data_IF_892037059675
#
_entry.id   IF_892037059675
#
_cell.length_a   1.000
_cell.length_b   1.000
_cell.length_c   1.000
_cell.angle_alpha   90.00
_cell.angle_beta   90.00
_cell.angle_gamma   90.00
#
_symmetry.space_group_name_H-M   'P 1'
#
loop_
_entity.id
_entity.type
_entity.pdbx_description
1 polymer ?
#
# COMPACT_ATOMS: atom_id res chain seq x y z
N UNK A 1 4.80 5.72 -13.93
CA UNK A 1 3.76 4.56 -14.72
C UNK A 1 3.55 4.37 -16.10
N UNK A 2 3.65 2.60 -16.52
CA UNK A 2 3.37 2.44 -18.12
C UNK A 2 2.26 3.46 -18.73
N UNK A 3 2.20 3.94 -19.74
CA UNK A 3 1.48 4.19 -20.17
C UNK A 3 0.04 3.85 -20.34
N UNK A 4 -0.79 4.75 -19.14
CA UNK A 4 -2.32 4.42 -18.69
C UNK A 4 -3.05 2.60 -19.24
N UNK A 5 -2.91 1.64 -18.09
CA UNK A 5 -3.02 0.65 -18.02
C UNK A 5 -5.25 0.96 -17.81
N UNK A 6 -5.18 1.84 -17.71
CA UNK A 6 -6.64 2.81 -17.55
C UNK A 6 -7.68 2.67 -18.54
N UNK A 7 -8.19 1.30 -19.28
CA UNK A 7 -9.57 1.37 -20.33
C UNK A 7 -11.06 1.17 -19.46
N UNK A 8 -11.58 1.60 -20.42
CA UNK A 8 -13.38 1.32 -19.98
C UNK A 8 -13.60 0.60 -21.38
N UNK A 9 -12.72 -0.44 -21.74
CA UNK A 9 -13.79 -1.56 -22.19
C UNK A 9 -13.98 -2.49 -21.69
N UNK A 10 -15.35 -3.01 -21.91
CA UNK A 10 -16.27 -4.45 -21.40
C UNK A 10 -16.42 -5.23 -21.61
N UNK A 11 -16.22 -6.65 -21.69
CA UNK A 11 -17.39 -7.68 -21.87
C UNK A 11 -18.28 -7.06 -22.66
N UNK A 12 -18.88 -7.25 -23.86
CA UNK A 12 -20.30 -7.63 -24.22
C UNK A 12 -21.01 -7.75 -23.11
N UNK A 13 -21.30 -8.76 -22.70
CA UNK A 13 -21.86 -9.37 -21.59
C UNK A 13 -22.21 -8.40 -20.36
N UNK A 14 -21.69 -7.61 -20.21
CA UNK A 14 -21.10 -6.45 -18.76
C UNK A 14 -21.47 -4.83 -19.56
N UNK A 15 -22.10 -4.97 -21.13
CA UNK A 15 -22.21 -3.65 -21.48
C UNK A 15 -23.23 -2.79 -20.44
N UNK A 16 -24.23 -3.85 -20.96
CA UNK A 16 -25.36 -2.87 -19.80
C UNK A 16 -25.38 -2.75 -18.54
N UNK A 17 -24.71 -3.85 -17.74
CA UNK A 17 -24.80 -3.31 -16.36
C UNK A 17 -23.66 -2.21 -16.12
N UNK A 18 -22.56 -1.92 -16.44
CA UNK A 18 -21.60 -0.79 -16.73
C UNK A 18 -22.29 0.06 -17.00
N UNK A 19 -23.01 0.60 -18.15
CA UNK A 19 -23.85 1.51 -18.95
C UNK A 19 -24.93 2.37 -17.70
N UNK A 20 -25.47 0.89 -17.10
CA UNK A 20 -26.61 0.99 -15.69
C UNK A 20 -25.96 2.04 -14.62
N UNK A 21 -24.43 1.23 -14.60
CA UNK A 21 -23.47 1.58 -13.22
C UNK A 21 -23.42 3.31 -13.88
N UNK A 22 -22.47 3.49 -14.78
CA UNK A 22 -21.95 4.57 -15.36
C UNK A 22 -23.09 6.02 -15.49
N UNK A 23 -24.20 5.81 -16.11
CA UNK A 23 -25.31 7.23 -15.97
C UNK A 23 -25.46 7.24 -14.37
N UNK A 24 -25.28 6.75 -13.75
CA UNK A 24 -25.72 7.23 -12.07
C UNK A 24 -24.45 8.01 -11.20
N UNK A 25 -23.28 7.57 -11.49
CA UNK A 25 -22.25 7.54 -11.31
C UNK A 25 -22.01 8.65 -11.89
N UNK A 26 -22.12 9.36 -13.28
CA UNK A 26 -22.11 10.55 -13.86
C UNK A 26 -23.03 11.44 -13.39
N UNK A 27 -24.13 10.89 -13.10
CA UNK A 27 -25.03 12.23 -12.73
C UNK A 27 -24.74 12.36 -11.43
N UNK A 28 -24.20 11.31 -10.75
CA UNK A 28 -23.50 12.06 -9.06
C UNK A 28 -22.13 12.89 -9.59
N UNK A 29 -21.34 12.85 -10.38
CA UNK A 29 -19.99 13.22 -9.99
C UNK A 29 -20.25 14.92 -10.87
N UNK A 30 -21.01 14.84 -11.83
CA UNK A 30 -21.46 15.96 -12.77
C UNK A 30 -22.26 17.15 -11.62
N UNK A 31 -23.20 16.72 -10.69
CA UNK A 31 -23.66 17.75 -9.87
C UNK A 31 -22.78 18.01 -8.47
N UNK A 32 -22.10 16.53 -7.84
CA UNK A 32 -21.55 16.85 -6.62
C UNK A 32 -19.37 16.76 -6.81
N UNK A 33 -19.76 16.12 -8.24
CA UNK A 33 -17.49 16.46 -7.92
C UNK A 33 -17.03 16.79 -9.41
N UNK A 34 -16.54 16.02 -10.21
CA UNK A 34 -15.84 16.98 -11.14
C UNK A 34 -15.87 15.41 -12.43
N UNK A 35 -15.19 15.50 -13.63
CA UNK A 35 -15.18 14.80 -14.48
C UNK A 35 -13.99 13.83 -14.15
N UNK A 36 -12.54 14.47 -13.47
CA UNK A 36 -11.74 13.59 -13.17
C UNK A 36 -12.26 12.28 -12.11
N UNK A 37 -13.43 12.54 -11.33
CA UNK A 37 -13.56 11.38 -10.41
C UNK A 37 -14.55 10.51 -11.52
N UNK A 38 -15.65 11.46 -12.79
CA UNK A 38 -16.56 10.88 -13.46
C UNK A 38 -15.48 9.60 -14.44
N UNK A 39 -14.45 10.38 -14.85
CA UNK A 39 -13.56 9.29 -15.91
C UNK A 39 -12.72 8.47 -15.06
N UNK A 40 -12.16 8.14 -14.16
CA UNK A 40 -12.08 7.82 -12.73
C UNK A 40 -12.57 6.29 -12.24
N UNK A 41 -14.21 6.60 -12.00
CA UNK A 41 -15.00 5.94 -11.66
C UNK A 41 -15.69 4.68 -12.85
N UNK A 42 -15.74 5.24 -14.35
CA UNK A 42 -16.14 4.58 -15.10
C UNK A 42 -14.78 3.34 -15.54
N UNK A 43 -13.72 4.15 -15.23
CA UNK A 43 -12.35 3.02 -15.50
C UNK A 43 -12.39 1.82 -14.00
N UNK A 44 -12.86 2.44 -13.14
CA UNK A 44 -12.93 1.22 -11.86
C UNK A 44 -14.22 0.58 -12.25
N UNK A 45 -15.03 0.99 -12.89
CA UNK A 45 -16.15 0.31 -12.99
C UNK A 45 -15.84 -1.23 -14.14
N UNK A 46 -15.30 -0.46 -14.75
CA UNK A 46 -14.94 -1.30 -16.30
C UNK A 46 -13.38 -2.58 -15.72
N UNK A 47 -12.83 -2.10 -15.02
CA UNK A 47 -12.23 -2.96 -14.43
C UNK A 47 -12.92 -4.11 -13.60
N UNK A 48 -13.60 -3.84 -12.63
CA UNK A 48 -14.55 -5.25 -11.93
C UNK A 48 -15.48 -5.65 -13.25
N UNK A 49 -16.22 -5.35 -14.48
CA UNK A 49 -16.42 -5.74 -15.15
C UNK A 49 -15.74 -6.46 -16.18
N UNK A 50 -14.46 -6.94 -15.95
CA UNK A 50 -13.33 -7.76 -16.38
C UNK A 50 -12.98 -8.65 -15.93
N UNK A 51 -13.29 -8.80 -14.00
CA UNK A 51 -12.85 -9.70 -13.32
C UNK A 51 -13.82 -10.91 -13.59
N UNK A 52 -13.17 -12.50 -13.17
CA UNK A 52 -13.90 -13.57 -13.41
C UNK A 52 -14.15 -14.52 -12.24
N UNK A 53 -15.27 -14.70 -11.86
CA UNK A 53 -16.40 -13.94 -11.74
C UNK A 53 -16.60 -12.11 -11.81
N UNK A 54 -17.48 -11.45 -12.64
CA UNK A 54 -17.43 -10.32 -12.22
C UNK A 54 -18.36 -9.92 -10.85
N UNK A 55 -17.78 -9.16 -9.79
CA UNK A 55 -18.75 -9.02 -8.78
C UNK A 55 -19.95 -7.75 -9.11
N UNK A 56 -20.05 -7.52 -10.46
CA UNK A 56 -20.84 -6.93 -10.40
C UNK A 56 -22.00 -7.74 -10.92
N UNK A 57 -21.71 -9.05 -11.35
CA UNK A 57 -23.22 -9.78 -11.99
C UNK A 57 -24.18 -10.13 -10.83
N UNK A 58 -23.96 -9.76 -9.28
CA UNK A 58 -24.81 -9.80 -8.87
C UNK A 58 -25.24 -8.32 -8.04
N UNK A 59 -26.42 -8.13 -7.56
CA UNK A 59 -26.72 -6.86 -6.96
C UNK A 59 -27.26 -5.47 -7.79
N UNK A 60 -27.68 -4.61 -6.85
CA UNK A 60 -28.58 -3.41 -7.77
C UNK A 60 -27.63 -2.15 -8.48
N UNK A 61 -27.58 -1.66 -9.29
CA UNK A 61 -27.09 -0.66 -9.99
C UNK A 61 -26.45 0.40 -8.56
N UNK A 62 -27.57 0.31 -8.64
CA UNK A 62 -26.98 2.03 -7.26
C UNK A 62 -26.18 1.70 -6.43
N UNK A 63 -26.73 0.44 -6.54
CA UNK A 63 -25.75 -0.03 -5.06
C UNK A 63 -24.23 -0.50 -5.14
N UNK A 64 -23.72 -0.56 -6.53
CA UNK A 64 -22.44 -0.56 -6.80
C UNK A 64 -21.95 0.24 -7.01
N UNK A 65 -22.38 1.59 -7.61
CA UNK A 65 -22.24 3.00 -8.33
C UNK A 65 -22.04 3.76 -7.08
N UNK A 66 -23.06 3.42 -5.77
CA UNK A 66 -22.61 3.70 -4.67
C UNK A 66 -21.05 3.42 -4.26
N UNK A 67 -20.87 2.07 -3.91
CA UNK A 67 -19.54 1.70 -3.40
C UNK A 67 -18.38 1.85 -4.41
N UNK A 68 -18.64 1.96 -5.70
CA UNK A 68 -17.26 2.40 -6.45
C UNK A 68 -17.44 3.97 -6.34
N UNK A 69 -18.18 4.54 -6.53
CA UNK A 69 -17.86 5.89 -5.62
C UNK A 69 -17.06 6.44 -4.60
N UNK A 70 -17.84 5.62 -3.97
CA UNK A 70 -16.86 5.83 -2.48
C UNK A 70 -15.40 5.07 -1.98
N UNK A 71 -15.47 3.75 -3.10
CA UNK A 71 -14.38 3.23 -2.72
C UNK A 71 -12.83 4.41 -3.50
N UNK A 72 -13.52 5.06 -4.93
CA UNK A 72 -12.50 6.30 -5.65
C UNK A 72 -12.66 7.27 -4.53
N UNK A 73 -13.26 7.69 -3.72
CA UNK A 73 -13.50 8.71 -3.23
C UNK A 73 -12.98 9.04 -2.24
N UNK A 74 -12.56 7.71 -1.44
CA UNK A 74 -11.69 7.49 0.04
C UNK A 74 -9.74 6.98 -0.67
N UNK A 75 -9.44 6.98 -2.07
CA UNK A 75 -8.28 6.65 -2.20
C UNK A 75 -7.61 8.28 -2.73
N UNK A 76 -8.69 9.19 -3.14
CA UNK A 76 -8.67 10.79 -3.40
C UNK A 76 -9.16 11.78 -2.22
N UNK A 77 -9.66 11.13 -0.99
CA UNK A 77 -9.59 12.29 0.15
C UNK A 77 -11.14 12.57 0.03
N UNK A 78 -12.11 12.30 -0.24
CA UNK A 78 -13.37 13.12 -0.13
C UNK A 78 -13.90 13.42 0.38
N UNK A 79 -13.79 12.09 1.40
CA UNK A 79 -14.33 12.61 2.94
C UNK A 79 -13.81 13.48 3.63
N UNK A 80 -12.64 14.44 3.51
CA UNK A 80 -12.01 15.13 4.13
C UNK A 80 -12.37 16.52 3.55
N UNK A 81 -12.67 17.07 4.79
CA UNK A 81 -13.34 18.64 4.96
C UNK A 81 -12.36 19.41 4.11
N UNK A 82 -11.09 18.99 4.19
CA UNK A 82 -10.09 20.19 3.92
C UNK A 82 -9.80 19.76 1.92
N UNK A 83 -10.63 19.37 1.96
CA UNK A 83 -10.42 19.07 0.35
C UNK A 83 -11.00 19.71 -0.91
N UNK A 84 -11.08 19.70 -1.57
CA UNK A 84 -12.25 20.41 -2.44
C UNK A 84 -12.16 19.43 -4.19
N UNK A 85 -13.21 18.48 -4.80
CA UNK A 85 -14.28 18.45 -3.70
C UNK A 85 -14.21 17.90 -2.55
N UNK A 86 -15.14 18.45 -1.47
CA UNK A 86 -15.58 17.29 -0.67
C UNK A 86 -16.89 16.57 -0.23
N UNK A 87 -16.97 15.50 0.02
CA UNK A 87 -18.51 15.27 0.32
C UNK A 87 -18.77 14.15 1.68
N UNK A 88 -19.49 14.43 2.91
CA UNK A 88 -19.52 13.44 3.44
C UNK A 88 -20.15 11.73 3.19
N UNK A 89 -19.42 10.85 3.26
CA UNK A 89 -19.73 9.51 3.27
C UNK A 89 -21.51 9.24 3.41
N UNK A 90 -21.82 9.50 4.53
CA UNK A 90 -23.29 9.12 4.45
C UNK A 90 -23.98 10.46 4.20
N UNK A 91 -23.69 11.62 2.90
CA UNK A 91 -24.49 12.26 2.29
C UNK A 91 -24.63 11.46 0.68
N UNK A 92 -23.19 10.91 0.51
CA UNK A 92 -23.03 9.96 -0.87
C UNK A 92 -24.16 9.32 -0.87
N UNK A 93 -23.91 7.94 0.35
CA UNK A 93 -24.90 7.10 0.69
C UNK A 93 -26.34 7.65 0.01
N UNK A 94 -26.92 8.36 1.02
CA UNK A 94 -27.82 8.54 0.87
C UNK A 94 -28.34 9.26 -0.54
N UNK A 95 -27.18 10.26 -1.43
CA UNK A 95 -28.22 10.26 -2.71
C UNK A 95 -28.19 9.28 -3.46
N UNK A 96 -27.45 8.06 -3.70
CA UNK A 96 -27.49 6.88 -4.34
C UNK A 96 -28.83 5.97 -3.87
N UNK A 97 -29.47 6.49 -2.56
CA UNK A 97 -30.54 5.30 -1.60
C UNK A 97 -30.08 4.46 -1.37
N UNK A 98 -28.76 4.55 -0.46
CA UNK A 98 -28.29 3.65 0.25
C UNK A 98 -27.76 3.66 1.52
N UNK A 99 -28.36 2.38 2.00
CA UNK A 99 -27.88 2.35 3.76
C UNK A 99 -26.16 2.33 4.06
N UNK A 100 -26.38 3.32 4.40
CA UNK A 100 -24.66 3.42 4.98
C UNK A 100 -23.80 1.73 5.22
N UNK A 101 -24.08 1.13 6.14
CA UNK A 101 -23.42 -0.39 6.20
C UNK A 101 -23.09 -1.23 4.71
N UNK A 102 -24.56 -0.72 3.90
CA UNK A 102 -24.10 -1.29 2.67
C UNK A 102 -23.54 -0.78 2.11
N UNK A 103 -23.65 0.25 2.06
CA UNK A 103 -22.36 1.52 0.84
C UNK A 103 -20.76 0.80 0.93
N UNK A 104 -20.92 1.05 2.56
CA UNK A 104 -19.77 0.70 3.19
C UNK A 104 -18.93 -0.61 2.82
N UNK A 105 -20.01 -1.69 2.66
CA UNK A 105 -20.01 -3.10 2.28
C UNK A 105 -19.33 -3.03 1.11
N UNK A 106 -20.46 -2.46 0.51
CA UNK A 106 -19.52 -2.56 -1.04
C UNK A 106 -18.38 -1.77 -1.54
N UNK A 107 -18.22 -0.49 -0.81
CA UNK A 107 -17.08 0.21 -1.14
C UNK A 107 -15.25 -0.93 -0.78
N UNK A 108 -15.66 -1.36 0.49
CA UNK A 108 -14.62 -2.60 0.68
C UNK A 108 -14.88 -3.27 -0.47
N UNK A 109 -15.56 -3.80 -0.54
CA UNK A 109 -15.57 -5.17 -1.83
C UNK A 109 -15.02 -4.80 -3.13
N UNK A 110 -15.04 -3.32 -3.47
CA UNK A 110 -14.62 -2.96 -4.99
C UNK A 110 -13.14 -2.53 -4.24
N UNK A 111 -12.33 -2.32 -3.06
CA UNK A 111 -11.50 -2.00 -2.64
C UNK A 111 -10.53 -3.22 -2.91
N UNK A 112 -10.90 -4.05 -1.95
CA UNK A 112 -10.26 -5.94 -2.01
C UNK A 112 -10.00 -5.96 -3.79
N UNK A 113 -10.93 -6.18 -4.38
CA UNK A 113 -11.58 -6.80 -5.63
C UNK A 113 -10.41 -5.82 -6.60
N UNK A 114 -10.18 -4.49 -6.51
CA UNK A 114 -9.26 -3.83 -7.24
C UNK A 114 -7.75 -3.71 -6.43
N UNK A 115 -7.53 -3.87 -5.37
CA UNK A 115 -6.00 -3.64 -4.60
C UNK A 115 -6.35 -2.24 -4.24
N UNK A 116 -7.44 -1.41 -3.96
CA UNK A 116 -7.46 -0.24 -3.69
C UNK A 116 -7.04 0.06 -2.41
N UNK A 117 -6.08 0.82 -2.40
CA UNK A 117 -5.24 1.23 -0.84
C UNK A 117 -5.38 3.21 -0.74
N UNK A 118 -5.66 4.06 0.37
CA UNK A 118 -5.31 5.46 0.70
C UNK A 118 -4.02 5.37 -0.26
N UNK A 119 -3.91 6.73 -1.09
CA UNK A 119 -2.74 6.91 -2.10
C UNK A 119 -2.62 6.04 -3.65
N UNK A 120 -3.65 5.02 -3.68
CA UNK A 120 -3.33 4.22 -4.55
C UNK A 120 -2.58 5.09 -6.08
N UNK A 121 -1.66 4.44 -6.73
CA UNK A 121 -1.32 5.84 -7.49
C UNK A 121 -2.11 5.26 -8.92
N UNK A 122 -2.70 3.89 -8.94
CA UNK A 122 -3.45 3.74 -10.12
C UNK A 122 -4.95 3.97 -10.11
N UNK A 123 -5.46 4.42 -9.15
CA UNK A 123 -6.31 5.20 -9.02
C UNK A 123 -6.62 6.54 -8.33
N UNK A 124 -5.45 7.55 -8.15
CA UNK A 124 -4.97 8.51 -8.24
C UNK A 124 -5.30 9.33 -9.40
N UNK A 125 -6.50 10.52 -8.60
CA UNK A 125 -6.79 11.59 -9.43
C UNK A 125 -5.82 12.16 -10.44
N UNK A 126 -6.12 12.64 -11.32
CA UNK A 126 -4.87 13.21 -11.97
C UNK A 126 -4.26 14.42 -11.41
N UNK A 127 -5.27 15.50 -10.87
CA UNK A 127 -4.53 16.18 -10.25
C UNK A 127 -4.19 16.33 -8.80
N UNK A 128 -4.29 15.23 -8.34
CA UNK A 128 -3.46 14.76 -6.98
C UNK A 128 -1.90 13.74 -6.86
N UNK A 129 -1.67 13.91 -8.35
CA UNK A 129 -0.32 13.03 -8.73
C UNK A 129 0.79 13.39 -8.24
N UNK A 130 1.00 14.91 -8.36
CA UNK A 130 1.61 15.70 -7.81
C UNK A 130 1.82 15.28 -5.84
N UNK A 131 0.81 15.64 -5.54
CA UNK A 131 0.93 15.29 -3.87
C UNK A 131 1.02 13.71 -3.34
N UNK A 132 0.75 13.41 -4.36
CA UNK A 132 0.89 11.70 -4.02
C UNK A 132 2.02 10.88 -3.48
N UNK A 133 2.30 11.01 -2.32
CA UNK A 133 3.97 10.85 -2.19
C UNK A 133 4.49 8.88 -2.69
N UNK A 134 3.38 8.10 -3.14
CA UNK A 134 3.09 7.14 -3.66
C UNK A 134 3.96 6.74 -4.67
N UNK A 135 3.30 7.94 -5.44
CA UNK A 135 3.86 7.91 -7.21
C UNK A 135 5.23 8.29 -7.15
N UNK A 136 5.93 8.88 -6.13
CA UNK A 136 7.44 9.06 -6.34
C UNK A 136 8.15 9.06 -5.45
N UNK A 137 7.29 8.13 -4.89
CA UNK A 137 8.62 7.05 -3.70
C UNK A 137 9.39 5.82 -4.72
N UNK A 138 10.59 5.85 -4.76
CA UNK A 138 11.30 4.31 -5.85
C UNK A 138 12.56 3.84 -5.19
N UNK A 139 12.54 2.85 -5.65
CA UNK A 139 13.79 1.81 -4.45
C UNK A 139 14.67 1.91 -5.41
N UNK A 140 15.55 2.84 -4.65
CA UNK A 140 17.11 3.45 -5.32
C UNK A 140 18.19 2.84 -4.83
N UNK A 141 18.94 1.48 -5.54
CA UNK A 141 20.09 1.33 -5.04
C UNK A 141 19.60 0.30 -3.05
N UNK A 142 18.32 -0.39 -2.90
CA UNK A 142 17.75 -0.83 -1.59
C UNK A 142 17.30 -0.06 -0.97
N UNK A 143 17.29 1.74 -1.15
CA UNK A 143 17.00 2.63 -0.30
C UNK A 143 15.65 3.12 -0.97
N UNK A 144 14.42 3.50 -0.19
CA UNK A 144 14.03 4.23 -0.83
C UNK A 144 13.77 5.58 -0.77
N UNK A 145 13.47 6.04 -1.76
CA UNK A 145 13.41 7.99 -1.48
C UNK A 145 12.62 8.44 -2.77
N UNK A 146 12.37 9.67 -2.26
CA UNK A 146 11.66 10.75 -3.41
C UNK A 146 12.25 11.08 -4.25
N UNK A 147 11.90 10.28 -5.67
CA UNK A 147 12.41 10.64 -6.66
C UNK A 147 12.76 12.03 -7.17
N UNK A 148 11.84 12.85 -6.97
CA UNK A 148 11.83 14.25 -7.26
C UNK A 148 13.32 14.92 -6.42
N UNK A 149 13.83 14.34 -5.33
CA UNK A 149 14.80 15.27 -5.04
C UNK A 149 16.23 14.17 -5.75
N UNK A 150 16.41 13.20 -6.10
CA UNK A 150 17.32 12.64 -7.23
C UNK A 150 17.55 13.55 -8.44
N UNK A 151 19.36 12.97 -8.94
CA UNK A 151 19.37 14.22 -9.73
C UNK A 151 19.02 14.13 -11.16
N UNK A 152 18.65 14.64 -12.06
CA UNK A 152 17.69 14.81 -13.16
C UNK A 152 17.91 13.44 -14.09
N UNK A 153 19.12 12.94 -14.05
CA UNK A 153 19.37 11.73 -14.88
C UNK A 153 18.80 10.13 -14.30
N UNK A 154 18.69 10.54 -12.83
CA UNK A 154 17.56 9.57 -12.23
C UNK A 154 16.37 9.64 -12.58
N UNK A 155 15.81 10.91 -12.56
CA UNK A 155 14.15 11.20 -12.67
C UNK A 155 14.07 10.90 -13.96
N UNK A 156 15.14 11.13 -14.83
CA UNK A 156 14.67 10.81 -16.87
C UNK A 156 14.23 9.42 -16.74
N UNK A 157 15.54 8.69 -16.19
CA UNK A 157 15.47 7.10 -16.20
C UNK A 157 14.48 6.51 -15.54
N UNK A 158 13.60 6.54 -14.51
CA UNK A 158 12.18 6.64 -13.83
C UNK A 158 11.31 6.80 -14.66
N UNK A 159 11.53 8.06 -15.53
CA UNK A 159 10.41 8.41 -16.40
C UNK A 159 10.39 7.08 -17.69
N UNK A 160 11.69 7.11 -18.28
CA UNK A 160 11.68 5.65 -19.35
C UNK A 160 11.56 4.46 -19.03
N UNK A 161 11.55 4.31 -17.75
CA UNK A 161 11.22 2.80 -17.40
C UNK A 161 9.26 2.81 -17.44
N UNK A 162 9.02 4.26 -16.92
CA UNK A 162 7.13 4.33 -16.49
C UNK A 162 7.20 3.95 -14.91
N UNK A 163 8.17 4.24 -14.46
CA UNK A 163 8.08 4.66 -12.77
C UNK A 163 7.27 5.75 -12.25
N UNK A 164 8.16 6.70 -12.77
CA UNK A 164 6.93 8.15 -12.88
C UNK A 164 6.35 8.65 -14.15
N UNK A 165 4.83 9.39 -13.66
CA UNK A 165 4.33 9.50 -15.15
C UNK A 165 4.86 10.78 -15.49
N UNK A 166 5.63 11.50 -15.33
CA UNK A 166 6.40 12.60 -16.08
C UNK A 166 7.10 12.84 -15.22
N UNK A 167 8.97 13.78 -15.52
CA UNK A 167 9.55 14.45 -15.10
C UNK A 167 9.11 15.15 -14.30
N UNK A 168 9.37 15.55 -12.65
CA UNK A 168 9.55 16.26 -11.78
C UNK A 168 9.82 18.06 -12.59
N UNK A 169 9.27 18.83 -12.36
CA UNK A 169 9.23 20.37 -13.11
C UNK A 169 8.87 20.53 -14.26
N UNK A 170 9.06 19.61 -15.24
CA UNK A 170 9.03 18.82 -16.46
C UNK A 170 7.69 18.13 -17.15
N UNK A 171 6.59 18.07 -16.26
CA UNK A 171 5.35 17.59 -17.23
C UNK A 171 4.88 17.81 -18.63
N UNK A 172 5.25 19.09 -19.18
CA UNK A 172 4.92 18.90 -20.55
C UNK A 172 5.88 18.81 -21.48
N UNK A 173 7.31 18.64 -21.11
CA UNK A 173 8.28 18.40 -21.74
C UNK A 173 9.12 17.32 -21.55
N UNK A 174 8.40 16.24 -21.07
CA UNK A 174 9.43 14.87 -20.28
C UNK A 174 9.50 14.56 -21.50
N UNK A 175 9.01 14.15 -22.55
CA UNK A 175 9.38 13.16 -23.36
C UNK A 175 10.50 14.24 -24.26
N UNK A 176 10.69 15.49 -24.42
CA UNK A 176 11.65 16.26 -24.99
C UNK A 176 13.38 16.14 -24.56
N UNK A 177 12.83 16.49 -22.90
CA UNK A 177 13.88 16.10 -21.82
C UNK A 177 14.23 14.46 -21.72
N UNK A 178 13.79 13.51 -22.31
CA UNK A 178 14.17 12.31 -21.85
C UNK A 178 15.13 12.45 -22.97
N UNK A 179 14.54 12.16 -24.59
CA UNK A 179 15.20 12.30 -26.09
C UNK A 179 16.87 13.20 -25.66
N UNK A 180 16.57 14.51 -25.28
CA UNK A 180 17.82 15.06 -25.08
C UNK A 180 18.74 14.58 -24.47
N UNK A 181 18.80 14.04 -23.03
CA UNK A 181 19.27 12.84 -22.26
C UNK A 181 20.29 12.07 -22.70
N UNK A 182 19.38 12.10 -24.02
CA UNK A 182 20.08 10.44 -24.33
C UNK A 182 21.48 9.77 -24.71
N UNK A 183 22.09 11.51 -24.90
CA UNK A 183 23.46 11.67 -25.35
C UNK A 183 24.47 11.66 -23.58
N UNK A 184 24.66 11.31 -22.86
CA UNK A 184 25.29 11.65 -21.69
C UNK A 184 24.70 10.35 -20.66
N UNK A 185 25.20 8.99 -21.14
CA UNK A 185 25.59 7.97 -20.48
C UNK A 185 26.04 7.93 -19.07
N UNK A 186 25.47 8.36 -17.81
CA UNK A 186 25.68 7.65 -16.55
C UNK A 186 25.52 6.71 -16.22
N UNK A 187 26.70 5.46 -16.49
CA UNK A 187 26.66 4.41 -15.86
C UNK A 187 26.15 4.03 -14.45
N UNK A 188 25.22 3.28 -14.20
CA UNK A 188 24.74 2.75 -13.28
C UNK A 188 25.40 1.46 -13.64
N UNK A 189 25.72 0.85 -11.73
CA UNK A 189 26.11 -0.75 -11.87
C UNK A 189 25.12 -1.37 -12.35
N UNK A 190 25.25 -3.01 -12.93
CA UNK A 190 24.71 -3.38 -13.19
C UNK A 190 23.44 -4.24 -12.07
N UNK A 191 21.90 -3.68 -12.14
CA UNK A 191 20.78 -4.56 -11.77
C UNK A 191 20.81 -5.72 -12.03
N UNK A 192 20.43 -6.54 -10.87
CA UNK A 192 20.62 -8.41 -10.78
C UNK A 192 19.08 -8.61 -12.04
N UNK A 193 18.91 -9.09 -12.52
CA UNK A 193 18.05 -9.60 -13.45
C UNK A 193 16.93 -10.50 -12.90
N UNK A 194 15.63 -10.06 -12.47
CA UNK A 194 14.55 -10.35 -12.22
C UNK A 194 13.78 -11.56 -13.20
N UNK A 195 14.75 -13.11 -12.50
CA UNK A 195 14.14 -14.51 -12.99
C UNK A 195 13.20 -14.81 -12.50
N UNK A 196 11.33 -15.09 -13.24
CA UNK A 196 10.03 -16.32 -12.54
C UNK A 196 11.18 -17.18 -11.69
N UNK A 197 11.83 -17.55 -11.57
CA UNK A 197 12.27 -18.65 -10.66
C UNK A 197 12.45 -18.35 -9.67
N UNK A 198 12.65 -17.36 -8.33
CA UNK A 198 12.96 -16.18 -7.44
C UNK A 198 12.30 -16.70 -6.53
N UNK A 199 10.91 -16.75 -6.88
CA UNK A 199 9.80 -17.14 -5.89
C UNK A 199 9.63 -18.67 -5.23
N UNK A 200 9.79 -19.55 -6.25
CA UNK A 200 10.24 -20.91 -6.16
C UNK A 200 11.11 -21.33 -5.47
N UNK A 201 12.41 -20.69 -5.66
CA UNK A 201 13.65 -20.91 -4.70
C UNK A 201 13.67 -20.04 -3.58
N UNK A 202 12.92 -19.22 -3.45
CA UNK A 202 12.41 -17.98 -1.82
C UNK A 202 11.61 -19.31 -0.65
N UNK A 203 10.45 -20.06 -1.69
CA UNK A 203 9.29 -20.67 -0.52
C UNK A 203 10.42 -22.33 -0.05
N UNK A 204 11.30 -22.21 -1.06
CA UNK A 204 12.55 -23.92 -0.64
C UNK A 204 13.55 -23.25 0.59
N UNK A 205 13.80 -22.47 0.55
CA UNK A 205 14.39 -21.61 1.86
C UNK A 205 13.80 -21.58 2.95
N UNK A 206 12.77 -20.96 2.60
CA UNK A 206 11.68 -20.68 3.68
C UNK A 206 11.61 -22.02 4.90
N UNK A 207 11.35 -23.26 4.09
CA UNK A 207 11.35 -24.14 5.41
C UNK A 207 12.29 -25.03 5.72
N UNK A 208 13.61 -24.47 5.38
CA UNK A 208 14.65 -24.84 6.20
C UNK A 208 14.65 -24.24 7.78
N UNK A 209 15.36 -25.23 8.68
CA UNK A 209 15.01 -25.32 10.11
C UNK A 209 16.18 -23.72 10.42
N UNK A 210 15.52 -22.40 11.24
CA UNK A 210 16.39 -21.64 11.47
C UNK A 210 18.22 -21.91 11.64
N UNK A 211 19.50 -21.49 10.75
CA UNK A 211 20.57 -21.67 11.36
C UNK A 211 20.42 -21.00 12.69
N UNK A 212 21.57 -21.80 13.80
CA UNK A 212 21.96 -21.15 15.15
C UNK A 212 22.11 -19.80 14.57
N UNK A 213 22.78 -19.51 13.99
CA UNK A 213 23.29 -17.89 13.09
C UNK A 213 22.32 -17.08 12.95
N UNK A 214 21.74 -17.63 12.44
CA UNK A 214 20.13 -16.35 12.21
C UNK A 214 19.45 -16.31 13.45
N UNK A 215 19.46 -16.80 14.11
CA UNK A 215 18.77 -16.74 15.93
C UNK A 215 20.18 -15.83 16.66
N UNK A 216 21.18 -15.99 16.59
CA UNK A 216 21.81 -14.94 17.42
C UNK A 216 22.52 -13.93 16.66
N UNK A 217 22.29 -13.70 15.21
CA UNK A 217 22.07 -12.42 14.79
C UNK A 217 21.83 -11.45 14.90
N UNK A 218 22.07 -9.93 14.69
CA UNK A 218 21.31 -8.80 15.01
C UNK A 218 20.32 -8.14 13.55
N UNK A 219 19.43 -8.10 13.62
CA UNK A 219 18.66 -7.39 12.28
C UNK A 219 18.68 -6.23 12.45
N UNK A 220 19.01 -5.37 12.02
CA UNK A 220 18.86 -3.85 11.20
C UNK A 220 17.34 -3.60 10.59
N UNK A 221 16.41 -3.69 11.31
CA UNK A 221 15.00 -3.01 10.80
C UNK A 221 14.94 -1.36 10.63
N UNK A 222 14.36 -1.51 9.20
CA UNK A 222 13.57 -0.11 8.97
C UNK A 222 11.54 -0.40 8.79
N UNK A 223 11.09 0.51 9.17
CA UNK A 223 10.05 0.20 9.81
C UNK A 223 9.02 1.28 8.87
N UNK A 224 8.68 1.37 8.10
CA UNK A 224 7.79 2.84 7.23
C UNK A 224 6.46 2.56 7.31
N UNK A 225 6.08 3.93 7.63
CA UNK A 225 4.59 4.04 7.91
C UNK A 225 3.70 4.01 6.61
N UNK A 226 2.74 3.01 5.75
CA UNK A 226 2.54 3.21 4.37
C UNK A 226 1.32 3.41 4.50
N UNK A 227 0.32 3.44 5.43
CA UNK A 227 -1.08 3.96 5.47
C UNK A 227 -1.53 3.72 6.58
N UNK A 228 -2.75 4.28 6.90
CA UNK A 228 -3.68 4.96 8.08
C UNK A 228 -4.79 6.11 8.13
N UNK A 229 -5.55 5.72 9.15
CA UNK A 229 -6.46 6.97 9.64
C UNK A 229 -5.78 8.46 9.57
N UNK A 230 -4.87 9.02 8.93
CA UNK A 230 -3.76 9.86 8.99
C UNK A 230 -4.65 11.29 7.95
N UNK A 231 -4.45 12.22 8.67
CA UNK A 231 -5.03 13.66 8.16
C UNK A 231 -3.76 14.03 7.02
N UNK A 232 -4.27 14.56 6.16
CA UNK A 232 -3.46 15.23 4.68
C UNK A 232 -2.15 15.85 5.55
N UNK A 233 -2.86 16.88 6.34
CA UNK A 233 -2.08 18.15 6.71
C UNK A 233 -0.78 17.34 7.43
N UNK A 234 -1.18 16.38 8.10
CA UNK A 234 0.21 15.54 8.89
C UNK A 234 1.14 14.92 7.94
N UNK A 235 0.33 14.31 6.65
CA UNK A 235 1.11 13.22 6.08
C UNK A 235 2.38 14.87 5.00
N UNK A 236 1.66 15.52 4.84
CA UNK A 236 2.45 16.95 3.95
C UNK A 236 3.51 17.41 5.16
N UNK A 237 3.09 17.20 6.51
CA UNK A 237 4.44 17.74 7.46
C UNK A 237 5.40 16.28 7.66
N UNK A 238 4.85 15.20 7.61
CA UNK A 238 5.32 14.21 7.93
C UNK A 238 5.80 13.32 6.96
N UNK A 239 5.97 13.33 5.57
CA UNK A 239 6.37 12.66 4.08
C UNK A 239 6.82 11.44 4.40
N UNK A 240 7.72 11.44 5.02
CA UNK A 240 8.46 10.30 5.89
C UNK A 240 8.24 9.58 7.50
N UNK A 241 7.46 8.70 7.91
CA UNK A 241 7.24 8.11 9.16
C UNK A 241 8.02 6.87 8.77
N UNK A 242 9.42 6.96 9.57
CA UNK A 242 10.53 5.79 9.71
C UNK A 242 10.93 5.98 11.05
N UNK A 243 11.11 4.55 11.14
CA UNK A 243 11.56 3.66 12.72
C UNK A 243 12.69 2.62 12.42
N UNK A 244 14.04 3.18 12.52
CA UNK A 244 14.92 2.07 12.57
C UNK A 244 14.88 1.22 14.27
N UNK A 245 15.07 0.11 14.10
CA UNK A 245 14.45 -0.88 15.07
C UNK A 245 15.92 -2.04 14.93
N UNK A 246 16.84 -2.13 16.14
CA UNK A 246 17.51 -2.86 16.33
C UNK A 246 17.06 -4.15 16.71
N UNK A 247 17.16 -5.58 16.54
CA UNK A 247 16.10 -6.97 17.34
C UNK A 247 17.35 -8.20 17.10
N UNK A 248 17.50 -8.78 17.98
CA UNK A 248 17.85 -10.29 17.98
C UNK A 248 17.08 -11.15 16.92
N UNK A 249 18.07 -12.21 16.36
CA UNK A 249 17.15 -13.38 15.99
C UNK A 249 16.42 -13.94 16.86
N UNK A 250 16.78 -13.97 18.42
CA UNK A 250 16.01 -15.33 19.01
C UNK A 250 14.49 -14.38 19.55
N UNK A 251 14.57 -12.90 19.67
CA UNK A 251 12.91 -11.90 19.75
C UNK A 251 12.38 -12.94 18.36
N UNK A 252 10.83 -12.59 19.13
CA UNK A 252 9.68 -12.85 18.63
C UNK A 252 9.13 -11.85 17.48
N UNK A 253 8.02 -12.29 16.47
CA UNK A 253 7.08 -11.10 15.88
C UNK A 253 6.55 -10.51 16.96
N UNK A 254 5.89 -11.26 18.03
CA UNK A 254 5.41 -10.16 19.43
C UNK A 254 6.52 -9.04 20.03
N UNK A 255 7.57 -9.49 20.53
CA UNK A 255 8.49 -8.60 21.05
C UNK A 255 8.81 -7.23 19.72
N UNK A 256 9.10 -7.84 18.22
CA UNK A 256 8.94 -7.31 16.99
C UNK A 256 7.69 -6.20 17.00
N UNK A 257 6.88 -6.48 17.64
CA UNK A 257 5.23 -6.07 17.51
C UNK A 257 5.11 -4.93 18.58
N UNK A 258 5.87 -5.06 19.88
CA UNK A 258 5.79 -4.10 21.14
C UNK A 258 6.97 -3.28 20.71
N UNK A 259 7.87 -3.07 20.28
CA UNK A 259 9.00 -2.22 19.79
C UNK A 259 8.23 -1.38 18.70
N UNK A 260 7.50 -1.80 17.54
CA UNK A 260 7.15 -0.90 16.85
C UNK A 260 5.85 -0.33 17.46
N UNK A 261 5.10 -1.05 18.36
CA UNK A 261 3.79 -0.21 18.58
C UNK A 261 3.98 1.00 19.62
N UNK A 262 5.66 0.77 20.23
CA UNK A 262 6.24 1.88 21.16
C UNK A 262 6.89 2.82 20.53
N UNK A 263 7.73 2.66 19.22
CA UNK A 263 8.02 3.55 18.06
C UNK A 263 6.91 4.36 17.41
N UNK A 264 5.88 4.18 17.15
CA UNK A 264 5.24 5.07 16.66
C UNK A 264 3.82 5.71 17.50
N UNK A 265 4.14 5.44 18.82
CA UNK A 265 3.48 6.37 19.92
C UNK A 265 1.88 5.77 20.24
N UNK A 266 1.64 4.21 20.04
CA UNK A 266 0.86 3.93 19.89
C UNK A 266 0.19 3.63 21.74
N UNK A 267 -1.20 3.73 21.60
CA UNK A 267 -1.35 3.92 23.38
C UNK A 267 -2.49 2.54 23.51
N UNK A 268 -3.43 1.93 22.89
CA UNK A 268 -4.34 1.29 22.68
C UNK A 268 -4.47 0.08 22.21
N UNK A 269 -3.74 -1.14 22.00
CA UNK A 269 -3.58 -2.07 22.09
C UNK A 269 -5.04 -2.90 21.26
N UNK A 270 -4.55 -3.44 19.83
CA UNK A 270 -5.69 -4.23 18.61
C UNK A 270 -5.25 -5.20 18.23
N UNK A 271 -5.77 -6.22 17.73
CA UNK A 271 -5.44 -7.49 16.70
C UNK A 271 -4.30 -6.74 15.76
N UNK A 272 -3.48 -7.14 15.58
CA UNK A 272 -2.23 -6.66 14.34
C UNK A 272 -1.59 -8.59 13.56
N UNK A 273 -0.79 -7.95 12.65
CA UNK A 273 -0.52 -9.32 12.13
C UNK A 273 0.64 -8.78 11.16
N UNK A 274 1.97 -9.98 10.89
CA UNK A 274 2.78 -9.69 9.71
C UNK A 274 2.80 -10.81 8.76
N UNK A 275 2.78 -9.96 7.54
CA UNK A 275 2.52 -10.57 6.03
C UNK A 275 4.03 -10.69 5.42
N UNK A 276 4.34 -12.45 5.39
CA UNK A 276 5.59 -11.98 4.47
C UNK A 276 5.18 -12.56 3.66
N UNK A 277 6.39 -12.77 2.43
CA UNK A 277 6.49 -13.44 1.09
C UNK A 277 5.08 -13.40 0.05
N UNK A 278 4.60 -12.68 0.47
CA UNK A 278 3.62 -11.73 -0.49
C UNK A 278 4.01 -10.92 -1.32
N UNK A 279 2.78 -10.15 -2.32
CA UNK A 279 3.03 -9.43 -2.96
C UNK A 279 2.46 -7.37 -2.85
N UNK A 280 2.51 -7.57 -1.45
CA UNK A 280 2.24 -6.19 -0.41
C UNK A 280 1.14 -6.30 -0.02
N UNK A 281 0.22 -5.21 0.98
CA UNK A 281 -0.59 -5.54 1.99
C UNK A 281 -1.57 -5.98 1.23
N UNK A 282 -1.98 -7.31 2.25
CA UNK A 282 -3.54 -8.38 2.60
C UNK A 282 -2.87 -9.03 1.23
N UNK A 283 -1.56 -9.34 0.34
CA UNK A 283 -1.77 -10.48 -0.35
C UNK A 283 -2.48 -11.99 0.15
N UNK A 284 -3.60 -12.18 -0.34
CA UNK A 284 -4.12 -13.67 0.11
C UNK A 284 -3.21 -14.80 -0.41
N UNK A 285 -1.83 -14.50 -0.98
CA UNK A 285 -0.92 -15.73 -0.75
C UNK A 285 -0.25 -15.61 0.51
N UNK A 286 0.25 -14.33 0.67
CA UNK A 286 1.00 -14.22 1.63
C UNK A 286 1.17 -15.22 2.87
N UNK A 287 2.40 -15.43 3.52
CA UNK A 287 2.26 -15.99 4.98
C UNK A 287 2.03 -15.09 6.09
N UNK A 288 0.72 -15.01 6.59
CA UNK A 288 0.49 -14.72 7.86
C UNK A 288 1.00 -15.44 9.02
N UNK A 289 1.03 -14.40 9.88
CA UNK A 289 1.76 -14.32 11.26
C UNK A 289 0.46 -14.40 12.13
N UNK A 290 -0.38 -14.39 12.58
CA UNK A 290 -1.08 -13.49 13.67
C UNK A 290 -1.15 -14.15 15.32
N UNK A 291 -1.55 -13.35 16.30
CA UNK A 291 -2.27 -13.86 17.08
C UNK A 291 -2.71 -15.27 17.53
N UNK A 292 -2.05 -16.29 18.50
CA UNK A 292 -2.69 -17.58 18.60
C UNK A 292 -4.15 -18.05 18.66
N UNK A 293 -5.00 -16.96 18.58
CA UNK A 293 -6.34 -17.33 18.69
C UNK A 293 -7.00 -17.01 17.39
N UNK A 294 -5.92 -16.21 16.33
CA UNK A 294 -6.45 -16.16 15.17
C UNK A 294 -6.31 -17.77 13.94
N UNK A 295 -5.62 -18.48 14.62
CA UNK A 295 -5.37 -20.16 14.61
C UNK A 295 -6.29 -20.94 14.04
N UNK A 296 -7.38 -20.84 14.73
CA UNK A 296 -8.77 -22.03 14.82
C UNK A 296 -10.52 -21.21 13.71
N UNK A 297 -9.85 -19.89 13.30
CA UNK A 297 -11.39 -19.08 12.79
C UNK A 297 -11.94 -19.89 11.43
N UNK A 298 -13.08 -20.35 11.79
CA UNK A 298 -13.64 -21.07 10.49
C UNK A 298 -13.45 -19.92 9.39
N UNK A 299 -13.36 -18.75 9.31
CA UNK A 299 -13.54 -17.63 8.75
C UNK A 299 -12.52 -17.75 7.00
N UNK A 300 -11.87 -18.84 7.41
CA UNK A 300 -10.85 -19.11 5.89
C UNK A 300 -9.65 -18.58 5.84
N UNK A 301 -8.91 -17.63 6.53
CA UNK A 301 -7.82 -17.24 6.51
C UNK A 301 -6.66 -18.32 7.50
N UNK A 302 -6.26 -18.92 6.43
CA UNK A 302 -5.21 -20.12 7.22
C UNK A 302 -3.65 -18.96 7.20
N UNK A 303 -3.70 -18.99 8.86
CA UNK A 303 -2.26 -18.63 9.18
C UNK A 303 -1.03 -19.00 9.29
N UNK A 304 -0.03 -18.99 8.47
CA UNK A 304 1.36 -19.68 8.78
C UNK A 304 2.03 -20.07 10.18
N UNK A 305 1.82 -18.61 11.30
CA UNK A 305 2.10 -19.09 13.07
C UNK A 305 2.12 -17.93 13.74
N UNK A 306 2.32 -18.41 14.83
CA UNK A 306 1.63 -17.62 15.96
C UNK A 306 3.14 -16.48 15.94
N UNK A 307 2.86 -15.44 16.09
CA UNK A 307 3.45 -14.15 16.75
C UNK A 307 4.18 -14.55 17.63
N UNK A 308 3.82 -15.06 18.61
CA UNK A 308 4.48 -14.91 20.27
C UNK A 308 5.45 -16.44 20.26
N UNK A 309 5.40 -17.43 19.17
CA UNK A 309 6.39 -18.09 18.93
C UNK A 309 7.28 -18.52 18.00
N UNK A 310 6.94 -17.12 17.31
CA UNK A 310 7.90 -17.07 15.68
C UNK A 310 9.15 -16.20 16.38
N UNK A 311 10.32 -16.45 15.97
CA UNK A 311 11.59 -15.75 16.47
C UNK A 311 12.07 -15.39 14.63
N UNK A 312 12.39 -14.07 14.78
CA UNK A 312 12.88 -13.42 13.40
C UNK A 312 14.11 -13.98 12.54
N UNK A 313 14.59 -14.81 13.96
CA UNK A 313 15.74 -15.30 12.97
C UNK A 313 15.17 -16.95 12.45
N UNK A 314 14.25 -17.31 12.71
CA UNK A 314 12.98 -18.42 11.85
C UNK A 314 12.81 -18.12 10.62
N UNK A 315 12.49 -17.05 10.32
CA UNK A 315 11.97 -16.24 9.44
C UNK A 315 13.04 -16.57 8.01
N UNK A 316 14.07 -16.89 8.18
CA UNK A 316 15.41 -16.86 7.32
C UNK A 316 14.97 -15.53 6.36
N UNK A 317 14.81 -14.34 6.89
CA UNK A 317 15.05 -12.97 6.16
C UNK A 317 16.45 -12.81 4.90
N UNK A 318 16.07 -11.86 3.76
CA UNK A 318 17.35 -11.43 3.44
C UNK A 318 17.40 -10.02 3.71
N UNK A 319 18.41 -9.43 3.54
CA UNK A 319 18.82 -8.17 3.51
C UNK A 319 17.83 -7.27 1.82
N UNK A 320 17.08 -6.55 2.30
CA UNK A 320 16.31 -5.52 1.61
C UNK A 320 15.16 -6.27 1.14
N UNK A 321 14.89 -7.25 2.06
CA UNK A 321 13.88 -8.60 2.12
C UNK A 321 12.42 -7.42 2.85
N UNK A 322 11.50 -7.15 2.31
CA UNK A 322 10.42 -6.40 2.43
C UNK A 322 9.28 -6.90 3.21
N UNK A 323 8.40 -7.53 4.19
CA UNK A 323 7.40 -8.02 4.94
C UNK A 323 6.65 -6.71 5.04
N UNK A 324 5.26 -7.02 5.53
CA UNK A 324 4.30 -6.25 6.29
C UNK A 324 3.87 -6.13 7.76
N UNK A 325 3.39 -5.40 7.90
CA UNK A 325 2.80 -5.26 9.54
C UNK A 325 2.13 -4.56 9.58
N UNK A 326 0.96 -5.14 9.78
CA UNK A 326 -0.83 -4.21 10.08
C UNK A 326 -1.00 -4.58 11.46
N UNK A 327 -1.46 -3.46 11.84
CA UNK A 327 -2.08 -3.16 13.12
C UNK A 327 -3.36 -2.49 13.05
N UNK A 328 -4.29 -2.79 14.29
CA UNK A 328 -5.48 -2.59 14.18
C UNK A 328 -6.02 -2.56 12.83
N UNK A 329 -6.59 -3.67 13.00
CA UNK A 329 -7.91 -4.70 11.52
C UNK A 329 -9.05 -3.36 11.33
N UNK A 330 -9.53 -2.54 12.88
CA UNK A 330 -10.26 -1.17 12.26
C UNK A 330 -10.12 -0.56 11.40
N UNK A 331 -9.18 0.06 11.96
CA UNK A 331 -8.51 1.30 11.30
C UNK A 331 -7.17 1.16 10.12
N UNK A 332 -7.07 0.00 9.71
CA UNK A 332 -6.06 -0.44 8.95
C UNK A 332 -4.73 0.68 9.20
N UNK A 333 -3.79 0.34 10.15
CA UNK A 333 -2.38 0.85 10.27
C UNK A 333 -1.45 -0.27 9.73
N UNK A 334 -0.96 0.35 7.93
CA UNK A 334 -0.18 -0.49 7.62
C UNK A 334 1.48 -0.02 7.60
N UNK A 335 2.15 -0.60 7.71
CA UNK A 335 3.42 -0.60 7.96
C UNK A 335 4.43 -1.83 7.01
N UNK A 336 5.75 -0.64 6.22
CA UNK A 336 6.69 -1.64 6.12
C UNK A 336 7.43 -2.65 6.53
N UNK A 337 8.04 -3.28 6.66
CA UNK A 337 9.35 -3.59 7.58
C UNK A 337 10.30 -3.90 7.01
N UNK A 338 11.64 -3.48 6.45
CA UNK A 338 12.19 -3.89 5.58
C UNK A 338 14.02 -4.23 6.14
N UNK A 339 14.31 -5.36 5.69
CA UNK A 339 15.30 -5.55 6.95
C UNK A 339 16.80 -4.65 6.04
N UNK A 340 18.00 -4.25 6.26
CA UNK A 340 18.61 -3.07 6.16
C UNK A 340 19.90 -3.73 6.89
N UNK A 341 20.32 -3.99 7.44
CA UNK A 341 21.24 -5.11 7.84
C UNK A 341 21.19 -6.69 8.78
N UNK A 342 22.18 -7.50 8.89
CA UNK A 342 22.28 -8.87 9.60
C UNK A 342 23.58 -8.51 9.85
N UNK A 343 23.69 -8.39 11.24
CA UNK A 343 25.13 -8.27 11.54
C UNK A 343 25.32 -9.11 13.45
N UNK A 344 26.33 -8.85 13.93
CA UNK A 344 26.67 -9.27 15.04
C UNK A 344 25.97 -8.50 16.03
N UNK A 345 25.64 -8.86 17.45
CA UNK A 345 24.98 -7.97 18.03
C UNK A 345 25.97 -7.37 19.21
N UNK A 346 26.11 -6.22 19.44
CA UNK A 346 26.52 -5.55 20.11
C UNK A 346 27.04 -5.86 22.19
N UNK A 347 28.10 -6.16 22.40
CA UNK A 347 28.21 -6.67 23.82
C UNK A 347 27.78 -5.57 24.61
N UNK A 348 26.42 -5.79 25.51
CA UNK A 348 26.33 -5.38 27.13
C UNK A 348 24.95 -4.37 26.17
N UNK A 349 24.40 -4.07 25.17
CA UNK A 349 23.28 -3.62 24.79
C UNK A 349 21.94 -4.22 24.90
N UNK A 350 21.20 -3.43 25.10
CA UNK A 350 19.75 -4.77 25.27
C UNK A 350 18.90 -3.81 24.46
N UNK A 351 18.20 -5.41 23.53
CA UNK A 351 17.62 -5.30 22.19
C UNK A 351 16.21 -5.64 22.07
N UNK A 352 14.89 -5.30 22.06
CA UNK A 352 15.31 -4.80 20.72
C UNK A 352 15.49 -2.87 21.35
N UNK A 353 15.94 -2.34 20.47
CA UNK A 353 15.86 -1.14 20.67
C UNK A 353 15.44 -0.11 19.35
N UNK A 354 15.26 1.25 19.63
CA UNK A 354 15.04 2.39 18.31
C UNK A 354 16.24 3.11 18.21
N UNK A 355 16.81 3.07 17.08
CA UNK A 355 18.34 3.77 16.80
C UNK A 355 17.90 4.69 16.35
N UNK A 356 16.90 5.32 15.33
CA UNK A 356 16.58 6.34 14.49
C UNK A 356 15.15 6.72 14.55
N UNK A 357 14.79 7.85 14.33
CA UNK A 357 13.29 8.11 14.04
C UNK A 357 13.31 9.32 13.10
N UNK A 358 12.19 9.25 11.85
CA UNK A 358 11.82 10.36 11.00
C UNK A 358 11.01 10.46 11.12
N UNK A 359 10.28 11.66 11.22
CA UNK A 359 8.80 12.06 10.93
C UNK A 359 8.31 11.77 12.43
N UNK A 360 7.12 13.23 12.87
CA UNK A 360 6.92 12.62 13.86
C UNK A 360 5.34 11.13 13.70
N UNK A 361 5.59 10.80 15.06
CA UNK A 361 4.30 9.30 15.26
C UNK A 361 2.97 10.01 14.91
N UNK A 362 2.10 9.63 13.42
CA UNK A 362 0.35 10.21 13.86
C UNK A 362 -0.18 9.81 15.25
N UNK A 363 -1.03 10.48 15.28
CA UNK A 363 -2.13 9.74 16.10
C UNK A 363 -2.57 8.63 16.00
N UNK A 364 -3.18 7.72 17.00
CA UNK A 364 -3.44 6.48 16.86
C UNK A 364 -4.65 6.89 16.76
N UNK A 365 -5.84 7.91 16.73
CA UNK A 365 -7.39 8.22 16.68
C UNK A 365 -7.61 9.15 15.94
N UNK A 366 -8.16 9.65 14.61
CA UNK A 366 -8.30 11.13 14.44
C UNK A 366 -9.14 11.71 15.59
N UNK A 367 -8.62 12.95 15.64
CA UNK A 367 -9.58 14.01 16.52
C UNK A 367 -11.03 13.78 16.17
N UNK A 368 -12.15 13.43 16.27
CA UNK A 368 -13.39 13.63 16.21
C UNK A 368 -14.36 15.39 16.14
#
# INVERSE_FOLDING_TARGET
MAKSKRSEDVPKVMEAKFNSIVELTDSFARQHLNEEYAQLIRQATAALCRKRPSPLDKGQAKTWACGITHAIGMVNFLFDSSQTPHMGASELYRWFGVADSTGQGKSKLVRDTLKMRQFDPDWCLPSRIEDNPLIWMLMVNGLIMDIRNAPLGAQVEAYRKGLIPYIPGHKENSDEIANAIEGITFQAPPSPRKTRNAQATKRKTANQPPSPEALQALYVLEVALLNGPIAEEFVKRNPQVIRTIEIRGDQTLADLHEIIFNAFDREEEHMYEFQLRGNGPNDPDADRYGLAMTLDDDFGSSIAGDVAKTAIGSLNLAVEEPFGYWFDFGDDWWHQVSVVAITEPQPKVNYPRITQRIGASPPQYAEL
#
